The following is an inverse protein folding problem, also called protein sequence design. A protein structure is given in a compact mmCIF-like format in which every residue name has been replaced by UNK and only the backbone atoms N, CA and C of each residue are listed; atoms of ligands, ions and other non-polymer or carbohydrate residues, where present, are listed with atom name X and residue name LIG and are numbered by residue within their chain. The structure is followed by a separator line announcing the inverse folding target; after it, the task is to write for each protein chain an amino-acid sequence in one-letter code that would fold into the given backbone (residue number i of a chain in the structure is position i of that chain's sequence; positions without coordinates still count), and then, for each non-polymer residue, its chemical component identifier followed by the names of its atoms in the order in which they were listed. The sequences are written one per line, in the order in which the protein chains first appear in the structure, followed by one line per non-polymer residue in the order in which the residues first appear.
data_IF_515860891771
#
_entry.id   IF_515860891771
#
_cell.length_a   1.000
_cell.length_b   1.000
_cell.length_c   1.000
_cell.angle_alpha   90.00
_cell.angle_beta   90.00
_cell.angle_gamma   90.00
#
_symmetry.space_group_name_H-M   'P 1'
#
loop_
_entity.id
_entity.type
_entity.pdbx_description
1 polymer ?
#
# COMPACT_ATOMS: atom_id res chain seq x y z
N UNK A 1 -26.50 17.41 -1.69
CA UNK A 1 -25.99 17.74 -0.51
C UNK A 1 -24.53 16.33 -0.92
N UNK A 2 -23.67 16.98 -1.18
CA UNK A 2 -22.10 16.35 -1.18
C UNK A 2 -21.32 16.07 -0.02
N UNK A 3 -21.55 14.29 0.22
CA UNK A 3 -20.97 14.45 1.43
C UNK A 3 -19.56 14.33 1.30
N UNK A 4 -18.84 15.26 1.44
CA UNK A 4 -17.32 15.42 2.21
C UNK A 4 -17.10 14.09 2.81
N UNK A 5 -16.78 13.48 2.32
CA UNK A 5 -16.00 12.34 2.99
C UNK A 5 -14.25 13.11 3.35
N UNK A 6 -14.40 14.22 4.05
CA UNK A 6 -12.87 13.77 4.93
C UNK A 6 -12.37 12.91 5.42
N UNK A 7 -11.90 12.04 4.38
CA UNK A 7 -11.15 10.77 4.72
C UNK A 7 -9.58 11.74 5.01
N UNK A 8 -9.50 11.94 6.37
CA UNK A 8 -8.56 12.91 6.29
C UNK A 8 -6.87 12.50 6.49
N UNK A 9 -6.78 11.91 5.24
CA UNK A 9 -5.72 11.39 5.00
C UNK A 9 -5.20 12.21 3.71
N UNK A 10 -3.63 12.81 3.77
CA UNK A 10 -3.17 13.34 2.74
C UNK A 10 -3.64 12.93 1.28
N UNK A 11 -4.16 13.45 0.45
CA UNK A 11 -4.19 13.25 -0.97
C UNK A 11 -3.54 12.90 -1.62
N UNK A 12 -3.32 11.49 -2.27
CA UNK A 12 -2.80 10.78 -3.39
C UNK A 12 -2.65 11.88 -4.89
N UNK A 13 -1.61 12.55 -4.68
CA UNK A 13 -0.45 13.02 -6.09
C UNK A 13 -0.50 12.33 -7.00
N UNK A 14 -0.86 12.35 -8.46
CA UNK A 14 -0.13 11.51 -9.52
C UNK A 14 1.23 10.79 -8.97
N UNK A 15 2.17 11.89 -8.48
CA UNK A 15 3.54 10.73 -8.21
C UNK A 15 3.44 10.10 -7.44
N UNK A 16 2.89 10.29 -6.12
CA UNK A 16 2.30 8.99 -4.78
C UNK A 16 1.81 7.27 -5.79
N UNK A 17 0.74 8.00 -6.61
CA UNK A 17 0.10 7.08 -6.95
C UNK A 17 0.89 6.07 -7.94
N UNK A 18 1.80 7.08 -8.76
CA UNK A 18 2.87 5.86 -9.56
C UNK A 18 3.86 5.43 -9.22
N UNK A 19 4.44 6.11 -7.35
CA UNK A 19 5.10 5.29 -6.51
C UNK A 19 4.76 4.30 -5.97
N UNK A 20 3.36 4.31 -5.21
CA UNK A 20 2.58 3.04 -4.90
C UNK A 20 2.87 2.04 -6.07
N UNK A 21 2.56 2.59 -6.84
CA UNK A 21 2.41 1.13 -8.62
C UNK A 21 3.69 0.57 -8.43
N UNK A 22 4.81 1.61 -8.81
CA UNK A 22 6.08 0.92 -8.59
C UNK A 22 5.95 0.11 -7.29
N UNK A 23 6.06 0.46 -6.00
CA UNK A 23 5.86 -0.39 -5.08
C UNK A 23 5.06 -1.97 -5.05
N UNK A 24 4.09 -1.66 -5.53
CA UNK A 24 2.83 -2.62 -5.75
C UNK A 24 3.69 -4.16 -6.84
N UNK A 25 4.22 -2.87 -8.18
CA UNK A 25 4.62 -4.11 -9.08
C UNK A 25 6.06 -4.86 -8.50
N UNK A 26 7.22 -4.33 -7.71
CA UNK A 26 7.85 -4.66 -7.30
C UNK A 26 7.67 -6.18 -6.32
N UNK A 27 6.71 -5.57 -5.44
CA UNK A 27 6.30 -6.46 -4.71
C UNK A 27 5.19 -7.78 -5.04
N UNK A 28 4.98 -7.22 -6.59
CA UNK A 28 3.85 -8.60 -6.95
C UNK A 28 5.00 -9.29 -7.59
N UNK A 29 6.23 -8.65 -8.26
CA UNK A 29 7.15 -9.35 -9.06
C UNK A 29 7.94 -10.59 -8.03
N UNK A 30 8.59 -10.00 -7.10
CA UNK A 30 8.91 -10.90 -6.43
C UNK A 30 8.18 -12.64 -5.47
N UNK A 31 6.87 -11.73 -5.42
CA UNK A 31 5.87 -12.88 -4.86
C UNK A 31 5.12 -13.76 -5.76
N UNK A 32 5.32 -13.64 -6.96
CA UNK A 32 4.47 -13.87 -8.16
C UNK A 32 3.10 -13.78 -8.07
N UNK A 33 2.57 -12.60 -6.96
CA UNK A 33 1.59 -12.58 -7.02
C UNK A 33 0.72 -12.60 -8.17
N UNK A 34 -0.62 -12.93 -8.44
CA UNK A 34 -1.58 -11.83 -9.57
C UNK A 34 -1.70 -11.06 -9.42
N UNK A 35 -1.34 -9.72 -10.44
CA UNK A 35 -1.51 -8.15 -10.42
C UNK A 35 -3.37 -7.78 -10.41
N UNK A 36 -3.92 -8.61 -9.86
CA UNK A 36 -5.97 -8.55 -9.92
C UNK A 36 -5.76 -9.81 -9.09
N UNK A 37 -5.18 -10.12 -8.31
CA UNK A 37 -5.65 -11.25 -7.11
C UNK A 37 -5.66 -9.96 -5.77
N UNK A 38 -6.41 -10.40 -4.44
CA UNK A 38 -6.40 -10.44 -3.56
C UNK A 38 -5.61 -9.79 -2.78
N UNK A 39 -4.35 -10.50 -2.98
CA UNK A 39 -3.05 -10.29 -2.12
C UNK A 39 -2.67 -8.80 -2.83
N UNK A 40 -2.77 -8.63 -4.40
CA UNK A 40 -2.11 -7.12 -4.96
C UNK A 40 -3.20 -6.05 -4.24
N UNK A 41 -4.64 -6.89 -4.28
CA UNK A 41 -5.62 -5.38 -4.00
C UNK A 41 -5.39 -5.05 -2.07
N UNK A 42 -5.10 -6.30 -1.66
CA UNK A 42 -5.02 -6.13 -0.23
C UNK A 42 -3.61 -5.00 0.54
N UNK A 43 -2.25 -5.60 -0.63
CA UNK A 43 -1.35 -4.73 -0.40
C UNK A 43 -1.70 -3.27 -0.94
N UNK A 44 -2.34 -2.87 -2.30
CA UNK A 44 -2.69 -1.46 -2.45
C UNK A 44 -3.38 -1.03 -1.38
N UNK A 45 -4.14 -1.16 -0.87
CA UNK A 45 -5.27 -0.47 0.11
C UNK A 45 -4.56 -0.63 1.55
N UNK A 46 -3.42 -0.99 1.78
CA UNK A 46 -2.27 -1.09 3.28
C UNK A 46 -1.31 0.09 2.72
N UNK A 47 -0.75 0.32 0.86
CA UNK A 47 0.10 1.22 1.00
C UNK A 47 -0.84 2.63 1.27
N UNK A 48 -1.95 2.41 0.47
CA UNK A 48 -3.11 3.98 1.03
C UNK A 48 -3.46 4.37 2.50
N UNK A 49 -3.67 3.25 2.99
CA UNK A 49 -4.08 3.52 4.42
C UNK A 49 -2.50 3.71 5.54
N UNK A 50 -1.51 3.58 4.88
CA UNK A 50 0.23 3.94 5.44
C UNK A 50 0.34 5.24 5.30
N UNK A 51 -0.01 5.73 3.55
CA UNK A 51 0.10 7.08 3.54
C UNK A 51 -0.57 8.00 3.99
N UNK A 52 -2.23 7.63 3.82
CA UNK A 52 -3.38 8.10 4.87
C UNK A 52 -2.75 8.69 5.91
N UNK A 53 -1.70 7.97 7.14
CA UNK A 53 -1.46 7.69 7.82
C UNK A 53 -0.65 8.52 7.92
N UNK A 54 0.12 9.08 7.23
CA UNK A 54 1.47 10.08 7.80
C UNK A 54 2.52 9.87 7.37
N UNK A 55 2.92 8.37 6.64
CA UNK A 55 3.89 7.44 6.14
C UNK A 55 4.04 7.89 4.24
N UNK A 56 4.79 9.35 4.21
CA UNK A 56 5.03 10.00 2.68
C UNK A 56 6.35 9.48 1.79
N UNK A 57 7.25 8.36 2.77
CA UNK A 57 8.47 7.97 2.07
C UNK A 57 8.34 6.73 1.54
N UNK A 58 9.00 6.60 0.28
CA UNK A 58 9.19 5.04 -0.64
C UNK A 58 9.58 4.50 0.27
N UNK A 59 10.51 4.59 0.86
CA UNK A 59 11.59 3.74 1.94
C UNK A 59 10.68 3.28 3.05
N UNK A 60 10.08 3.80 3.71
CA UNK A 60 9.01 3.34 4.99
C UNK A 60 7.73 2.71 4.50
N UNK A 61 7.02 3.06 3.40
CA UNK A 61 5.98 2.33 2.75
C UNK A 61 6.69 0.80 1.94
N UNK A 62 7.82 0.83 1.62
CA UNK A 62 8.78 -0.44 1.09
C UNK A 62 8.58 -1.42 2.42
N UNK A 63 9.24 -0.82 3.06
CA UNK A 63 9.17 -1.47 4.35
C UNK A 63 8.35 -2.46 4.79
N UNK A 64 7.49 -1.69 5.33
CA UNK A 64 6.24 -1.65 6.13
C UNK A 64 5.52 -2.83 5.04
N UNK A 65 5.45 -2.48 4.04
CA UNK A 65 5.06 -3.73 2.77
C UNK A 65 5.36 -5.31 2.80
N UNK A 66 6.72 -4.77 3.23
CA UNK A 66 7.37 -6.46 3.52
C UNK A 66 7.18 -6.52 4.53
N UNK A 67 7.36 -5.73 5.83
CA UNK A 67 7.01 -6.28 6.93
C UNK A 67 5.98 -7.01 7.18
N UNK A 68 4.37 -6.17 6.70
CA UNK A 68 3.19 -7.06 6.63
C UNK A 68 3.21 -8.35 6.05
N UNK A 69 4.20 -9.07 5.76
CA UNK A 69 4.88 -10.73 5.33
C UNK A 69 4.75 -11.23 6.31
N UNK A 70 5.07 -10.52 7.29
CA UNK A 70 5.35 -11.58 8.68
C UNK A 70 4.61 -11.34 9.56
N UNK A 71 3.36 -10.76 9.37
CA UNK A 71 1.87 -10.98 9.91
C UNK A 71 0.88 -12.25 9.66
N UNK A 72 1.24 -12.86 8.58
CA UNK A 72 1.21 -13.92 7.87
C UNK A 72 1.85 -15.22 8.90
N UNK A 73 3.10 -14.84 9.70
CA UNK A 73 3.80 -15.62 9.96
C UNK A 73 2.56 -16.15 11.86
N UNK A 74 2.50 -16.94 12.02
CA UNK A 74 1.89 -18.00 13.02
C UNK A 74 2.94 -17.08 13.83
N UNK A 75 1.96 -16.80 14.95
CA UNK A 75 2.78 -17.01 16.25
C UNK A 75 2.72 -18.34 17.14
N UNK A 76 3.69 -18.98 16.99
CA UNK A 76 3.73 -19.89 17.40
C UNK A 76 4.90 -19.55 18.90
#
# INVERSE_FOLDING_TARGET
MHGSFSIGGRPLGAEEIAMMRSLLREYCAQRRCDRQGDVAEEAARYLVALYQGGLSTEEELRRRLYEKRNWGGQLI
#
